data_IF_674976901674
#
_entry.id   IF_674976901674
#
_cell.length_a   1.000
_cell.length_b   1.000
_cell.length_c   1.000
_cell.angle_alpha   90.00
_cell.angle_beta   90.00
_cell.angle_gamma   90.00
#
_symmetry.space_group_name_H-M   'P 1'
#
loop_
_entity.id
_entity.type
_entity.pdbx_description
1 polymer ?
#
# COMPACT_ATOMS: atom_id res chain seq x y z
N UNK A 1 23.18 17.13 -27.80
CA UNK A 1 23.43 17.05 -26.55
C UNK A 1 21.82 17.26 -25.79
N UNK A 2 21.53 15.84 -24.75
CA UNK A 2 20.88 15.45 -24.20
C UNK A 2 21.11 16.20 -22.82
N UNK A 3 20.23 16.86 -22.49
CA UNK A 3 20.26 17.52 -21.12
C UNK A 3 20.16 16.43 -19.82
N UNK A 4 21.20 16.39 -19.55
CA UNK A 4 21.63 14.85 -18.14
C UNK A 4 20.17 15.62 -17.03
N UNK A 5 18.84 15.12 -16.77
CA UNK A 5 17.80 15.75 -15.92
C UNK A 5 18.38 15.81 -14.67
N UNK A 6 17.98 17.24 -14.02
CA UNK A 6 19.16 18.07 -12.70
C UNK A 6 18.24 16.86 -11.90
N UNK A 7 18.94 15.76 -11.27
CA UNK A 7 18.06 14.95 -10.13
C UNK A 7 18.04 15.23 -8.60
N UNK A 8 18.11 16.60 -8.26
CA UNK A 8 17.85 17.38 -7.12
C UNK A 8 16.00 17.57 -7.32
N UNK A 9 15.48 17.43 -8.34
CA UNK A 9 13.75 17.17 -8.95
C UNK A 9 13.48 16.28 -8.16
N UNK A 10 14.07 15.10 -7.77
CA UNK A 10 12.87 13.99 -7.61
C UNK A 10 13.61 13.73 -6.26
N UNK A 11 13.48 14.53 -4.96
CA UNK A 11 14.12 14.28 -3.39
C UNK A 11 12.00 13.98 -3.34
N UNK A 12 11.87 12.91 -2.09
CA UNK A 12 10.80 12.88 -1.68
C UNK A 12 10.37 14.36 -0.74
N UNK A 13 10.04 15.54 -0.66
CA UNK A 13 10.26 16.54 0.57
C UNK A 13 8.17 16.45 0.76
N UNK A 14 8.47 16.50 2.22
CA UNK A 14 7.08 16.09 2.60
C UNK A 14 5.89 17.53 2.14
N UNK A 15 6.38 18.65 1.59
CA UNK A 15 5.76 19.53 0.90
C UNK A 15 5.23 19.56 -0.48
N UNK A 16 5.20 18.34 -0.77
CA UNK A 16 4.43 17.96 -2.48
C UNK A 16 3.67 18.32 -2.39
N UNK A 17 2.94 19.52 -2.96
CA UNK A 17 1.73 20.17 -3.11
C UNK A 17 1.06 19.32 -4.63
N UNK A 18 -0.66 19.45 -4.92
CA UNK A 18 -0.72 19.43 -6.06
C UNK A 18 -0.25 19.73 -6.80
N UNK A 19 0.62 20.61 -6.88
CA UNK A 19 1.16 21.96 -8.57
C UNK A 19 2.75 21.04 -8.52
N UNK A 20 3.24 20.19 -7.21
CA UNK A 20 4.62 19.35 -8.24
C UNK A 20 3.86 17.98 -8.63
N UNK A 21 3.16 17.28 -8.27
CA UNK A 21 2.44 16.23 -9.34
C UNK A 21 2.07 16.80 -10.39
N UNK A 22 1.12 17.65 -11.03
CA UNK A 22 1.29 18.50 -12.28
C UNK A 22 2.36 18.14 -13.13
N UNK A 23 3.75 18.41 -12.62
CA UNK A 23 4.93 18.11 -13.21
C UNK A 23 5.45 17.05 -13.44
N UNK A 24 4.94 15.90 -12.65
CA UNK A 24 5.61 14.81 -12.90
C UNK A 24 5.18 13.91 -14.62
N UNK A 25 5.62 12.85 -15.20
CA UNK A 25 5.18 12.60 -16.28
C UNK A 25 3.95 11.90 -16.13
N UNK A 26 2.96 12.13 -17.09
CA UNK A 26 1.86 11.44 -16.73
C UNK A 26 1.93 10.32 -17.73
N UNK A 27 1.75 9.35 -16.47
CA UNK A 27 2.09 7.58 -16.97
C UNK A 27 0.92 7.09 -17.66
N UNK A 28 -0.44 7.44 -17.98
CA UNK A 28 -1.51 7.62 -18.62
C UNK A 28 -0.96 7.61 -20.16
N UNK A 29 -0.05 8.25 -20.41
CA UNK A 29 0.37 8.27 -22.08
C UNK A 29 1.24 7.36 -22.71
N UNK A 30 1.95 6.05 -21.65
CA UNK A 30 2.31 4.91 -21.69
C UNK A 30 1.10 3.58 -21.53
N UNK A 31 1.91 3.13 -22.84
CA UNK A 31 0.88 1.54 -22.98
C UNK A 31 1.11 0.77 -22.12
N UNK A 32 0.54 0.72 -21.01
CA UNK A 32 0.67 -0.61 -20.23
C UNK A 32 0.21 -1.70 -20.25
N UNK A 33 0.52 -3.34 -20.42
CA UNK A 33 0.23 -4.25 -20.69
C UNK A 33 -1.58 -4.10 -19.56
N UNK A 34 -2.43 -4.77 -20.52
CA UNK A 34 -3.56 -4.36 -19.57
C UNK A 34 -3.85 -5.83 -18.43
N UNK A 35 -4.48 -5.67 -17.45
CA UNK A 35 -4.38 -5.86 -15.90
C UNK A 35 -5.58 -6.88 -16.33
N UNK A 36 -4.95 -8.35 -15.53
CA UNK A 36 -5.59 -9.75 -15.91
C UNK A 36 -7.05 -10.08 -14.77
N UNK A 37 -7.83 -9.79 -14.09
CA UNK A 37 -8.86 -10.19 -12.98
C UNK A 37 -9.48 -11.10 -12.98
N UNK A 38 -9.02 -12.16 -11.64
CA UNK A 38 -10.32 -13.19 -11.48
C UNK A 38 -11.79 -12.72 -11.56
N UNK A 39 -12.52 -13.56 -12.40
CA UNK A 39 -14.09 -13.57 -12.68
C UNK A 39 -14.55 -13.52 -11.57
N UNK A 40 -14.57 -14.13 -10.41
CA UNK A 40 -15.15 -14.44 -9.06
C UNK A 40 -14.32 -14.05 -8.25
N UNK A 41 -14.49 -12.80 -7.38
CA UNK A 41 -13.91 -12.38 -5.96
C UNK A 41 -13.21 -13.57 -5.03
N UNK A 42 -12.15 -13.37 -4.72
CA UNK A 42 -11.23 -14.11 -3.41
C UNK A 42 -12.81 -13.84 -1.97
N UNK A 43 -13.01 -15.08 -1.81
CA UNK A 43 -13.87 -14.97 -0.60
C UNK A 43 -15.44 -15.64 -1.25
N UNK A 44 -15.29 -15.89 -2.29
CA UNK A 44 -16.30 -16.35 -2.86
C UNK A 44 -16.86 -18.15 -2.90
N UNK A 45 -17.83 -18.12 -2.73
CA UNK A 45 -18.10 -19.55 -2.86
C UNK A 45 -17.21 -20.23 -4.53
N UNK A 46 -16.11 -21.20 -4.14
CA UNK A 46 -15.73 -21.79 -5.17
C UNK A 46 -14.65 -20.61 -5.82
N UNK A 47 -14.23 -19.89 -5.15
CA UNK A 47 -13.00 -18.91 -5.72
C UNK A 47 -11.38 -19.91 -5.17
N UNK A 48 -10.64 -20.18 -5.51
CA UNK A 48 -9.06 -20.37 -5.11
C UNK A 48 -7.90 -19.50 -5.71
N UNK A 49 -7.04 -19.60 -4.98
CA UNK A 49 -5.65 -18.81 -5.28
C UNK A 49 -5.12 -19.93 -6.21
N UNK A 50 -4.53 -19.17 -6.79
CA UNK A 50 -3.66 -20.22 -8.17
C UNK A 50 -2.29 -19.73 -8.07
N UNK A 51 -1.43 -20.42 -7.64
CA UNK A 51 -0.23 -19.67 -7.68
C UNK A 51 0.50 -18.99 -8.74
N UNK A 52 1.33 -17.77 -8.71
CA UNK A 52 1.60 -17.09 -9.61
C UNK A 52 0.55 -16.54 -10.89
N UNK A 53 -0.87 -16.96 -10.65
CA UNK A 53 -1.93 -15.96 -11.32
C UNK A 53 -2.49 -14.99 -10.47
N UNK A 54 -2.94 -13.86 -11.44
CA UNK A 54 -3.72 -12.86 -10.74
C UNK A 54 -4.77 -13.03 -9.51
N UNK A 55 -5.05 -12.40 -8.65
CA UNK A 55 -5.41 -13.14 -7.23
C UNK A 55 -6.98 -12.39 -7.53
N UNK A 56 -6.52 -10.55 -8.13
CA UNK A 56 -7.85 -9.76 -7.56
C UNK A 56 -8.64 -10.21 -8.82
N UNK A 57 -9.87 -9.86 -7.92
CA UNK A 57 -11.33 -9.21 -9.26
C UNK A 57 -11.08 -7.60 -9.24
N UNK A 58 -11.91 -6.95 -10.13
CA UNK A 58 -11.88 -5.64 -10.33
C UNK A 58 -12.50 -4.75 -9.10
N UNK A 59 -13.15 -5.39 -8.72
CA UNK A 59 -13.82 -4.35 -6.83
C UNK A 59 -12.53 -4.75 -5.89
N UNK A 60 -12.35 -5.94 -5.82
CA UNK A 60 -11.14 -5.86 -4.82
C UNK A 60 -9.65 -5.19 -4.87
N UNK A 61 -9.64 -5.12 -5.98
CA UNK A 61 -8.19 -4.14 -6.49
C UNK A 61 -8.44 -3.08 -6.36
N UNK A 62 -10.07 -2.28 -6.62
CA UNK A 62 -10.63 -1.30 -6.43
C UNK A 62 -10.86 -0.92 -5.12
N UNK A 63 -10.65 -1.41 -4.02
CA UNK A 63 -10.58 -1.40 -3.08
C UNK A 63 -9.62 -1.23 -2.01
N UNK A 64 -8.15 -2.41 -2.65
CA UNK A 64 -6.72 -1.79 -2.46
C UNK A 64 -7.16 -0.46 -2.46
N UNK A 65 -6.63 0.00 -4.34
CA UNK A 65 -6.45 1.66 -4.21
C UNK A 65 -7.03 2.48 -3.59
N UNK A 66 -8.35 2.22 -3.12
CA UNK A 66 -8.96 3.32 -2.43
C UNK A 66 -8.45 3.40 -1.07
N UNK A 67 -8.39 1.88 -0.71
CA UNK A 67 -7.41 2.27 0.68
C UNK A 67 -6.05 2.96 1.11
N UNK A 68 -5.50 2.48 -0.39
CA UNK A 68 -4.28 3.20 -0.58
C UNK A 68 -4.01 5.01 -0.79
N UNK A 69 -5.16 5.17 -1.47
CA UNK A 69 -5.48 6.69 -1.88
C UNK A 69 -5.99 7.69 -0.10
N UNK A 70 -6.28 7.06 0.60
CA UNK A 70 -7.04 7.25 1.87
C UNK A 70 -6.19 7.34 2.83
N UNK A 71 -4.88 6.11 2.88
CA UNK A 71 -3.80 6.45 3.59
C UNK A 71 -2.69 7.54 3.09
N UNK A 72 -2.39 7.27 2.03
CA UNK A 72 -1.78 8.44 1.19
C UNK A 72 -2.49 9.89 1.26
N UNK A 73 -3.01 10.21 1.45
CA UNK A 73 -3.83 11.43 1.37
C UNK A 73 -4.07 11.71 3.39
N UNK A 74 -3.81 10.78 4.07
CA UNK A 74 -3.95 10.87 5.73
C UNK A 74 -2.70 11.20 5.73
N UNK A 75 -1.35 10.26 5.61
CA UNK A 75 -0.52 10.63 5.36
C UNK A 75 0.26 12.27 5.42
N UNK A 76 -0.31 12.91 4.06
CA UNK A 76 -0.33 14.46 3.59
C UNK A 76 -0.60 15.25 4.25
N UNK A 77 -1.86 14.74 4.39
CA UNK A 77 -2.99 15.96 5.72
C UNK A 77 -2.09 16.26 7.01
N UNK A 78 -1.25 15.12 7.70
CA UNK A 78 -0.72 14.93 8.61
C UNK A 78 0.71 15.79 8.51
N UNK A 79 1.09 16.11 7.71
CA UNK A 79 2.42 16.27 7.13
C UNK A 79 3.53 15.32 7.13
N UNK A 80 3.35 13.94 7.34
CA UNK A 80 4.08 13.26 7.29
C UNK A 80 4.77 12.17 5.90
N UNK A 81 4.52 13.29 4.92
CA UNK A 81 4.79 12.28 3.32
C UNK A 81 6.22 12.17 3.48
N UNK A 82 7.07 12.26 3.88
CA UNK A 82 8.78 11.69 4.43
C UNK A 82 8.68 11.00 5.67
N UNK A 83 7.69 10.23 6.25
CA UNK A 83 8.42 9.43 7.32
C UNK A 83 6.76 8.15 7.02
N UNK A 84 7.10 7.79 5.49
CA UNK A 84 6.44 6.14 5.33
C UNK A 84 7.15 6.25 3.49
N UNK A 85 6.94 4.85 3.22
CA UNK A 85 8.20 4.09 2.10
C UNK A 85 6.77 3.37 1.54
N UNK A 86 6.08 3.07 0.34
CA UNK A 86 6.06 1.43 0.04
C UNK A 86 6.89 0.32 0.09
N UNK A 87 6.06 -0.81 0.54
CA UNK A 87 7.45 -1.60 0.94
C UNK A 87 7.31 -2.89 0.51
N UNK A 88 8.01 -4.19 0.54
CA UNK A 88 8.03 -5.76 0.52
C UNK A 88 7.80 -5.80 -1.16
N UNK A 89 6.37 -6.47 -1.58
CA UNK A 89 6.20 -7.22 -2.71
C UNK A 89 5.34 -5.96 -3.57
N UNK A 90 5.19 -4.56 -2.76
CA UNK A 90 4.46 -3.15 -3.19
C UNK A 90 6.00 -2.44 -3.69
N UNK A 91 6.74 -2.27 -3.46
CA UNK A 91 7.89 -1.95 -4.10
C UNK A 91 8.39 -2.73 -5.46
N UNK A 92 8.21 -4.17 -4.93
CA UNK A 92 8.76 -4.79 -6.10
C UNK A 92 8.38 -4.43 -7.41
N UNK A 93 6.97 -4.76 -7.76
CA UNK A 93 5.38 -4.30 -8.11
C UNK A 93 5.61 -2.37 -8.84
N UNK A 94 5.63 -2.06 -7.75
CA UNK A 94 6.20 -0.49 -8.27
C UNK A 94 6.81 -0.70 -9.50
N UNK A 95 8.17 -1.05 -9.19
CA UNK A 95 9.59 -0.77 -9.83
C UNK A 95 9.30 -1.36 -10.90
N UNK A 96 8.68 -2.58 -11.06
CA UNK A 96 8.97 -3.47 -12.62
C UNK A 96 7.90 -3.40 -13.50
N UNK A 97 6.86 -2.82 -12.85
CA UNK A 97 5.84 -2.39 -14.28
C UNK A 97 4.54 -1.43 -13.51
N UNK A 98 4.98 -0.60 -12.55
CA UNK A 98 4.31 0.78 -11.53
C UNK A 98 2.76 0.00 -11.47
N UNK A 99 2.53 -0.98 -10.67
CA UNK A 99 1.55 -1.57 -10.05
C UNK A 99 1.96 -2.59 -9.27
N UNK A 100 0.43 -2.74 -8.24
CA UNK A 100 0.90 -3.82 -7.74
C UNK A 100 1.10 -5.64 -7.96
N UNK A 101 2.19 -6.52 -8.00
CA UNK A 101 2.55 -8.00 -8.18
C UNK A 101 1.33 -8.50 -8.75
N UNK A 102 0.94 -9.07 -10.29
CA UNK A 102 -0.58 -9.71 -10.46
C UNK A 102 -0.79 -11.11 -9.56
N UNK A 103 0.27 -11.62 -9.05
CA UNK A 103 -0.22 -12.54 -7.75
C UNK A 103 0.26 -12.30 -6.26
N UNK A 104 0.27 -11.04 -6.07
CA UNK A 104 0.25 -10.55 -4.78
C UNK A 104 -0.92 -10.07 -4.37
N UNK A 105 -0.80 -10.24 -2.91
CA UNK A 105 -2.56 -10.22 -2.64
C UNK A 105 -2.37 -8.95 -1.50
N UNK A 106 -1.66 -8.46 -1.07
CA UNK A 106 -1.71 -7.42 -0.37
C UNK A 106 -0.69 -6.04 -0.38
N UNK A 107 -0.96 -4.84 0.17
CA UNK A 107 -0.27 -3.73 -0.22
C UNK A 107 0.39 -3.44 1.46
N UNK A 108 1.92 -3.79 0.87
CA UNK A 108 3.18 -3.24 2.47
C UNK A 108 2.85 -1.86 1.98
N UNK A 109 3.11 -0.68 3.22
CA UNK A 109 3.71 0.22 3.40
C UNK A 109 4.58 0.25 4.73
N UNK A 110 5.84 0.55 4.98
CA UNK A 110 6.44 1.15 6.08
C UNK A 110 6.78 2.33 6.79
N UNK A 111 6.28 2.39 7.89
CA UNK A 111 5.98 3.99 8.37
C UNK A 111 7.15 4.08 9.69
N UNK A 112 7.30 5.37 10.16
CA UNK A 112 8.01 5.68 10.93
C UNK A 112 6.88 5.50 12.31
N UNK A 113 8.03 4.51 13.30
CA UNK A 113 6.87 4.27 14.35
C UNK A 113 6.93 4.98 15.32
N UNK A 114 7.42 6.50 15.19
CA UNK A 114 6.93 7.70 15.93
C UNK A 114 5.39 8.23 15.64
N UNK A 115 5.08 8.07 14.18
CA UNK A 115 4.37 8.60 13.33
C UNK A 115 2.42 7.53 13.99
N UNK A 116 2.96 6.53 14.53
CA UNK A 116 1.65 5.24 14.71
C UNK A 116 0.62 5.91 15.47
N UNK A 117 1.05 6.77 16.94
CA UNK A 117 -0.20 7.34 17.35
C UNK A 117 -1.34 7.89 17.04
N UNK A 118 -0.25 9.26 15.93
CA UNK A 118 -1.08 10.34 15.15
C UNK A 118 -2.04 9.34 14.00
N UNK A 119 -1.35 8.39 13.64
CA UNK A 119 -2.28 8.10 12.65
C UNK A 119 -3.27 7.09 13.25
N UNK A 120 -3.18 6.39 13.94
CA UNK A 120 -4.41 5.74 14.53
C UNK A 120 -5.22 7.01 15.45
N UNK A 121 -5.10 8.51 15.64
CA UNK A 121 -5.91 9.05 15.84
C UNK A 121 -6.46 10.05 14.44
N UNK A 122 -5.83 9.77 13.37
CA UNK A 122 -6.43 9.94 12.15
C UNK A 122 -7.38 8.71 11.45
N UNK A 123 -7.04 7.88 11.51
CA UNK A 123 -7.84 6.65 11.20
C UNK A 123 -9.32 6.08 11.92
N UNK A 124 -8.87 6.05 13.00
CA UNK A 124 -9.53 5.78 13.93
C UNK A 124 -11.34 6.08 13.87
N UNK A 125 -11.91 7.34 13.46
CA UNK A 125 -12.72 8.09 12.73
C UNK A 125 -13.52 7.64 11.91
N UNK A 126 -12.60 7.33 11.09
CA UNK A 126 -13.16 6.34 9.37
C UNK A 126 -14.21 5.21 9.51
N UNK A 127 -14.02 4.25 11.12
CA UNK A 127 -15.20 3.54 11.38
C UNK A 127 -16.64 4.09 11.09
N UNK A 128 -17.32 3.09 10.44
CA UNK A 128 -17.17 1.68 10.49
C UNK A 128 -16.27 1.46 8.98
N UNK A 129 -16.40 3.00 7.76
CA UNK A 129 -16.45 2.61 6.46
C UNK A 129 -14.98 2.26 6.64
N UNK A 130 -13.96 2.93 7.26
CA UNK A 130 -12.46 2.26 7.11
C UNK A 130 -11.94 2.29 8.16
N UNK A 131 -11.30 1.33 8.48
CA UNK A 131 -10.95 -0.20 9.85
C UNK A 131 -9.43 0.29 9.89
N UNK A 132 -9.01 0.85 10.70
CA UNK A 132 -7.45 0.61 11.32
C UNK A 132 -7.67 -0.15 12.25
N UNK A 133 -6.60 -1.52 12.26
CA UNK A 133 -6.73 -2.61 13.57
C UNK A 133 -5.22 -2.83 13.67
N UNK A 134 -5.24 -3.14 15.27
CA UNK A 134 -3.57 -3.31 15.55
C UNK A 134 -3.33 -5.45 15.07
N UNK A 135 -2.54 -5.48 14.80
CA UNK A 135 -1.65 -6.74 14.32
C UNK A 135 -0.63 -7.19 14.83
N UNK A 136 -0.44 -7.39 15.94
CA UNK A 136 0.59 -7.15 16.48
C UNK A 136 2.11 -6.03 16.71
N UNK A 137 3.17 -6.58 15.56
CA UNK A 137 4.08 -5.11 15.36
C UNK A 137 3.41 -4.36 14.33
N UNK A 138 2.60 -4.72 13.84
CA UNK A 138 1.92 -4.31 13.04
C UNK A 138 0.53 -3.50 13.03
N UNK A 139 0.19 -2.65 11.74
CA UNK A 139 -1.18 -2.36 11.32
C UNK A 139 -2.45 -2.98 10.22
N UNK A 140 -3.14 -3.06 10.40
CA UNK A 140 -3.90 -3.48 9.00
C UNK A 140 -4.92 -2.45 9.13
N UNK A 141 -5.14 -1.67 7.99
CA UNK A 141 -6.03 -0.85 7.11
C UNK A 141 -7.45 -1.35 5.83
N UNK A 142 -8.14 -1.51 6.47
CA UNK A 142 -9.27 -1.94 5.76
C UNK A 142 -10.65 -1.54 5.82
N UNK A 143 -11.32 -1.68 4.57
CA UNK A 143 -12.63 -1.37 4.48
C UNK A 143 -13.46 -2.15 5.23
N UNK A 144 -15.24 -1.90 5.16
CA UNK A 144 -16.20 -2.55 5.62
C UNK A 144 -16.23 -3.92 5.36
N UNK A 145 -16.69 -4.43 5.99
CA UNK A 145 -17.04 -5.75 5.82
C UNK A 145 -18.31 -6.49 5.13
N UNK A 146 -18.12 -6.99 3.81
CA UNK A 146 -19.39 -7.22 2.90
C UNK A 146 -19.90 -8.63 3.38
N UNK A 147 -21.07 -8.19 3.63
CA UNK A 147 -22.13 -8.86 4.29
C UNK A 147 -22.86 -9.47 3.50
N UNK A 148 -23.53 -10.81 2.94
CA UNK A 148 -23.09 -12.16 3.44
C UNK A 148 -21.58 -12.28 2.96
N UNK A 149 -20.36 -12.79 4.00
CA UNK A 149 -19.22 -12.76 3.82
C UNK A 149 -19.36 -13.71 2.50
N UNK A 150 -20.07 -14.93 2.19
CA UNK A 150 -19.61 -16.11 1.39
C UNK A 150 -20.86 -15.65 -0.19
N UNK A 151 -21.19 -13.49 -0.29
CA UNK A 151 -21.77 -13.38 -1.30
C UNK A 151 -20.53 -13.67 -2.70
N UNK A 152 -21.36 -13.82 -4.28
CA UNK A 152 -20.57 -14.18 -5.55
C UNK A 152 -20.53 -12.83 -5.94
N UNK A 153 -21.19 -11.63 -5.86
CA UNK A 153 -21.00 -10.56 -6.00
C UNK A 153 -19.78 -9.59 -5.65
N UNK A 154 -18.69 -9.62 -6.92
CA UNK A 154 -17.70 -8.63 -7.11
C UNK A 154 -18.09 -7.38 -6.66
N UNK A 155 -18.01 -6.26 -5.24
CA UNK A 155 -18.20 -5.22 -4.45
C UNK A 155 -17.53 -4.70 -4.06
N UNK A 156 -16.82 -3.89 -3.62
CA UNK A 156 -16.27 -3.17 -2.79
C UNK A 156 -16.74 -3.06 -1.19
N UNK A 157 -15.39 -3.60 -0.26
CA UNK A 157 -15.43 -3.51 0.90
C UNK A 157 -14.53 -4.88 1.13
N UNK A 158 -14.47 -5.24 2.24
CA UNK A 158 -13.48 -6.32 2.76
C UNK A 158 -13.81 -7.32 3.15
N UNK A 159 -13.69 -8.50 3.11
CA UNK A 159 -14.18 -9.78 3.45
C UNK A 159 -13.75 -10.89 4.89
N UNK A 160 -14.02 -11.50 5.59
CA UNK A 160 -13.25 -12.35 6.06
C UNK A 160 -13.00 -13.60 5.76
N UNK A 161 -11.87 -13.85 5.31
CA UNK A 161 -11.16 -14.78 4.56
C UNK A 161 -9.96 -15.61 5.19
N UNK A 162 -9.74 -14.94 6.51
CA UNK A 162 -9.28 -15.66 7.74
C UNK A 162 -9.64 -15.99 9.52
N UNK A 163 -9.25 -16.31 10.28
CA UNK A 163 -9.44 -16.47 11.52
C UNK A 163 -9.33 -15.08 12.29
N UNK A 164 -8.20 -14.46 11.90
CA UNK A 164 -8.15 -13.21 12.04
C UNK A 164 -8.76 -12.00 12.49
N UNK A 165 -8.86 -11.09 13.29
CA UNK A 165 -9.86 -10.14 13.62
C UNK A 165 -9.68 -8.64 12.66
N UNK A 166 -9.02 -9.11 11.08
CA UNK A 166 -8.85 -7.78 10.35
C UNK A 166 -9.93 -8.57 9.14
N UNK A 167 -10.26 -7.53 8.19
CA UNK A 167 -11.04 -8.27 7.08
C UNK A 167 -10.17 -7.80 5.71
N UNK A 168 -10.19 -8.48 4.63
CA UNK A 168 -9.27 -8.10 3.17
C UNK A 168 -10.27 -8.07 2.36
N UNK A 169 -10.20 -6.96 1.12
CA UNK A 169 -8.37 -6.27 1.13
C UNK A 169 -8.11 -5.30 2.27
N UNK A 170 -6.65 -5.34 2.50
CA UNK A 170 -5.99 -4.76 3.55
C UNK A 170 -5.02 -3.85 3.40
N UNK A 171 -4.15 -2.84 3.78
CA UNK A 171 -3.05 -2.35 3.75
C UNK A 171 -2.34 -2.95 5.18
N UNK A 172 -0.76 -3.63 4.54
CA UNK A 172 0.00 -4.07 6.04
C UNK A 172 0.81 -2.73 6.28
N UNK A 173 0.43 -2.41 7.42
CA UNK A 173 1.11 -1.04 8.28
C UNK A 173 2.44 -1.83 8.76
N UNK A 174 3.71 -2.00 8.38
CA UNK A 174 4.45 -2.08 8.79
C UNK A 174 5.08 -0.73 9.47
N UNK A 175 5.64 -1.15 10.73
CA UNK A 175 6.85 0.06 11.13
C UNK A 175 8.31 0.05 11.29
N UNK A 176 8.91 1.11 11.28
CA UNK A 176 10.65 1.01 11.07
C UNK A 176 10.57 1.93 12.65
N UNK A 177 11.87 1.60 13.10
CA UNK A 177 12.88 2.41 13.80
C UNK A 177 13.68 3.24 13.45
N UNK A 178 14.44 4.15 13.04
CA UNK A 178 15.71 4.92 12.47
C UNK A 178 16.35 5.38 13.47
N UNK A 179 17.83 5.46 12.84
CA UNK A 179 18.56 6.56 13.68
C UNK A 179 19.18 7.64 12.77
N UNK A 180 20.33 8.13 12.85
CA UNK A 180 20.94 8.74 12.03
C UNK A 180 21.91 8.28 11.08
N UNK A 181 21.74 6.81 10.74
CA UNK A 181 22.57 6.37 9.79
C UNK A 181 21.62 4.68 9.62
N UNK A 182 20.85 4.47 9.76
CA UNK A 182 20.40 3.29 9.44
C UNK A 182 18.40 3.77 10.04
N UNK A 183 17.84 2.43 8.93
CA UNK A 183 16.26 2.23 9.63
C UNK A 183 16.85 0.59 9.90
N UNK A 184 15.57 0.13 11.01
CA UNK A 184 14.94 -1.05 11.07
C UNK A 184 13.88 -1.40 11.25
N UNK A 185 13.10 -2.05 10.29
CA UNK A 185 12.04 -3.13 10.44
C UNK A 185 11.83 -3.34 11.83
N UNK A 186 10.47 -3.07 12.67
CA UNK A 186 10.49 -3.35 14.14
C UNK A 186 9.90 -4.71 13.84
N UNK A 187 8.90 -5.42 12.61
CA UNK A 187 8.35 -6.87 12.68
C UNK A 187 9.71 -7.20 11.97
N UNK A 188 9.77 -8.53 12.95
CA UNK A 188 10.63 -9.49 12.03
C UNK A 188 9.96 -10.21 10.93
N UNK A 189 9.79 -10.27 9.40
CA UNK A 189 9.15 -11.08 8.55
C UNK A 189 10.55 -11.49 7.73
N UNK A 190 11.89 -11.47 8.26
CA UNK A 190 12.61 -12.36 7.27
C UNK A 190 14.56 -12.61 7.61
N UNK A 191 14.65 -13.36 8.06
CA UNK A 191 15.94 -14.21 8.69
C UNK A 191 16.72 -13.57 7.46
N UNK A 192 17.67 -12.13 7.95
CA UNK A 192 19.08 -11.77 7.97
C UNK A 192 19.22 -10.62 8.02
N UNK A 193 19.43 -10.35 8.95
CA UNK A 193 20.15 -8.84 9.59
C UNK A 193 19.58 -7.47 9.15
N UNK A 194 18.71 -7.00 8.74
CA UNK A 194 18.20 -5.72 8.16
C UNK A 194 17.95 -4.55 8.77
N UNK A 195 19.65 -4.34 8.46
CA UNK A 195 19.80 -2.57 8.76
C UNK A 195 19.94 -2.24 7.37
N UNK A 196 18.83 -1.41 6.54
CA UNK A 196 18.98 -0.97 5.78
C UNK A 196 19.93 0.49 5.94
N UNK A 197 21.03 0.64 5.44
CA UNK A 197 21.32 2.60 5.44
C UNK A 197 20.29 3.29 4.61
N UNK A 198 20.70 4.33 5.38
CA UNK A 198 19.81 5.53 4.59
C UNK A 198 20.61 5.64 3.31
N UNK A 199 20.52 5.09 2.09
CA UNK A 199 20.27 5.41 1.12
C UNK A 199 19.63 6.13 0.24
N UNK A 200 19.32 7.50 -0.12
CA UNK A 200 18.57 8.18 -0.97
C UNK A 200 17.98 7.24 -1.80
N UNK A 201 17.22 6.42 -1.44
CA UNK A 201 16.56 5.50 -2.27
C UNK A 201 15.45 6.37 -3.13
N UNK A 202 15.74 6.46 -3.85
CA UNK A 202 14.46 7.24 -5.18
C UNK A 202 13.70 6.37 -6.06
N UNK A 203 12.20 6.50 -4.62
CA UNK A 203 11.38 5.68 -5.95
C UNK A 203 10.40 6.42 -6.54
N UNK A 204 10.10 6.15 -7.77
CA UNK A 204 9.15 6.53 -8.31
C UNK A 204 7.63 5.57 -8.48
N UNK A 205 6.79 6.19 -7.28
CA UNK A 205 5.98 5.56 -7.45
C UNK A 205 4.40 6.66 -8.41
N UNK A 206 3.63 5.38 -8.77
CA UNK A 206 2.56 5.92 -9.00
C UNK A 206 1.97 5.89 -7.28
N UNK A 207 1.16 7.23 -6.81
CA UNK A 207 0.28 7.33 -5.94
C UNK A 207 -0.81 7.90 -6.31
#
# INVERSE_FOLDING_TARGET
>A
MQKQPDLQSFVVDSNRTKLKRQNLPNLEQIDWPKREFVSLPMGAPGSLQVPLKPQLSREQMRTFWKLFSIFEEGMEELGLSDKWMIYAGTLLGSVRHHDITPWDDDLDVLVDFSARPILWKKFKPLAPEIIIKEAGLRDKLYAKLIEPSNTMRDVEGSRKLSQFDWSWPYIDIGYFLSNATHIQERASSYVLSQAYPLLRLRIFSRI
#
